data_IF_447998864439
#
_entry.id   IF_447998864439
#
_cell.length_a   1.000
_cell.length_b   1.000
_cell.length_c   1.000
_cell.angle_alpha   90.00
_cell.angle_beta   90.00
_cell.angle_gamma   90.00
#
_symmetry.space_group_name_H-M   'P 1'
#
loop_
_entity.id
_entity.type
_entity.pdbx_description
1 polymer ?
#
# COMPACT_ATOMS: atom_id res chain seq x y z
N UNK A 1 -5.54 -6.96 -70.74
CA UNK A 1 -5.63 -5.00 -70.41
C UNK A 1 -6.22 -4.32 -71.31
N UNK A 2 -6.83 -3.45 -70.67
CA UNK A 2 -6.42 -2.02 -69.59
C UNK A 2 -7.48 -0.91 -69.39
N UNK A 3 -6.96 -0.51 -68.10
CA UNK A 3 -8.03 0.52 -67.53
C UNK A 3 -9.06 -0.04 -66.34
N UNK A 4 -8.31 -0.06 -65.11
CA UNK A 4 -7.55 1.45 -64.46
C UNK A 4 -8.73 2.05 -63.86
N UNK A 5 -9.13 2.11 -62.75
CA UNK A 5 -8.88 3.48 -61.48
C UNK A 5 -9.85 4.08 -61.77
N UNK A 6 -10.66 4.27 -60.38
CA UNK A 6 -10.98 5.49 -59.54
C UNK A 6 -12.39 5.76 -59.88
N UNK A 7 -13.57 5.55 -58.76
CA UNK A 7 -14.44 6.49 -57.88
C UNK A 7 -14.39 5.82 -56.70
N UNK A 8 -14.51 6.55 -55.42
CA UNK A 8 -14.77 7.56 -55.36
C UNK A 8 -13.57 8.25 -53.55
N UNK A 9 -13.44 9.45 -53.37
CA UNK A 9 -13.85 10.24 -52.49
C UNK A 9 -12.57 9.80 -50.83
N UNK A 10 -11.34 10.43 -50.40
CA UNK A 10 -11.19 11.01 -49.40
C UNK A 10 -11.96 11.48 -48.58
N UNK A 11 -11.83 11.23 -47.14
CA UNK A 11 -10.79 11.84 -46.25
C UNK A 11 -10.23 11.42 -44.92
N UNK A 12 -8.77 11.68 -45.17
CA UNK A 12 -8.16 11.51 -43.62
C UNK A 12 -8.66 12.23 -42.74
N UNK A 13 -9.27 11.64 -41.13
CA UNK A 13 -8.58 12.69 -39.85
C UNK A 13 -7.61 11.68 -38.93
N UNK A 14 -6.40 12.54 -39.32
CA UNK A 14 -6.31 13.19 -38.17
C UNK A 14 -5.05 12.47 -36.96
N UNK A 15 -4.36 12.63 -36.49
CA UNK A 15 -3.70 11.86 -34.92
C UNK A 15 -3.76 12.88 -34.25
N UNK A 16 -4.77 11.55 -33.31
CA UNK A 16 -5.40 12.67 -32.17
C UNK A 16 -4.05 12.65 -31.03
N UNK A 17 -3.42 13.24 -30.92
CA UNK A 17 -2.66 13.71 -29.68
C UNK A 17 -3.18 14.10 -28.60
N UNK A 18 -4.19 13.14 -28.25
CA UNK A 18 -4.40 13.85 -26.89
C UNK A 18 -3.24 13.98 -25.90
N UNK A 19 -2.94 15.41 -26.06
CA UNK A 19 -1.86 16.34 -24.82
C UNK A 19 -2.93 16.16 -23.66
N UNK A 20 -3.06 15.43 -22.55
CA UNK A 20 -3.73 15.82 -21.77
C UNK A 20 -3.34 15.05 -20.15
N UNK A 21 -1.73 14.84 -20.20
CA UNK A 21 -1.37 13.93 -19.27
C UNK A 21 -0.58 15.84 -17.99
N UNK A 22 -1.63 16.75 -18.12
CA UNK A 22 -1.32 16.93 -16.58
C UNK A 22 -0.91 16.02 -15.62
N UNK A 23 0.12 15.96 -15.42
CA UNK A 23 0.76 15.24 -14.27
C UNK A 23 0.68 16.05 -13.22
N UNK A 24 -0.89 16.05 -12.43
CA UNK A 24 -0.82 16.52 -11.02
C UNK A 24 0.41 15.89 -10.30
N UNK A 25 0.63 16.93 -9.18
CA UNK A 25 2.14 16.40 -8.17
C UNK A 25 2.01 15.52 -7.27
N UNK A 26 2.94 14.46 -8.20
CA UNK A 26 3.25 13.40 -7.64
C UNK A 26 4.17 13.53 -6.72
N UNK A 27 4.21 14.21 -5.70
CA UNK A 27 5.49 14.94 -4.65
C UNK A 27 4.95 13.99 -3.31
N UNK A 28 3.77 13.71 -2.76
CA UNK A 28 3.50 12.68 -1.94
C UNK A 28 3.27 11.68 -2.05
N UNK A 29 2.62 10.54 -3.57
CA UNK A 29 3.15 9.19 -3.29
C UNK A 29 4.12 8.61 -3.26
N UNK A 30 5.32 9.55 -3.80
CA UNK A 30 6.56 9.20 -3.06
C UNK A 30 7.16 8.87 -2.40
N UNK A 31 6.85 9.92 -1.51
CA UNK A 31 7.14 9.30 0.36
C UNK A 31 6.16 8.65 1.10
N UNK A 32 4.75 8.44 0.55
CA UNK A 32 3.70 7.83 1.15
C UNK A 32 4.13 6.13 0.65
N UNK A 33 4.90 5.68 -0.59
CA UNK A 33 5.59 4.38 -0.95
C UNK A 33 6.43 4.04 0.20
N UNK A 34 7.63 5.13 0.05
CA UNK A 34 8.62 4.58 1.51
C UNK A 34 8.33 3.92 2.63
N UNK A 35 6.83 4.84 2.94
CA UNK A 35 6.70 4.73 4.13
C UNK A 35 5.41 3.11 4.23
N UNK A 36 4.67 3.16 3.50
CA UNK A 36 4.52 1.97 3.28
C UNK A 36 4.99 0.64 2.96
N UNK A 37 6.43 0.68 2.84
CA UNK A 37 7.49 -0.25 2.35
C UNK A 37 7.82 -0.61 4.31
N UNK A 38 7.83 0.31 5.28
CA UNK A 38 7.88 0.80 6.66
C UNK A 38 7.03 -0.06 6.93
N UNK A 39 5.79 0.09 7.10
CA UNK A 39 4.67 -0.91 7.79
C UNK A 39 4.83 -2.10 7.64
N UNK A 40 4.80 -2.58 5.98
CA UNK A 40 5.17 -3.58 5.72
C UNK A 40 6.03 -4.76 6.44
N UNK A 41 7.05 -3.38 6.48
CA UNK A 41 8.25 -4.97 7.09
C UNK A 41 8.19 -5.02 8.84
N UNK A 42 7.46 -3.99 9.41
CA UNK A 42 7.35 -4.19 10.35
C UNK A 42 6.51 -5.16 10.56
N UNK A 43 5.35 -5.39 9.56
CA UNK A 43 4.20 -5.94 10.05
C UNK A 43 4.59 -7.49 9.45
N UNK A 44 5.76 -7.72 8.95
CA UNK A 44 6.44 -9.01 8.72
C UNK A 44 6.75 -9.14 9.78
N UNK A 45 7.46 -8.83 10.32
CA UNK A 45 8.57 -9.12 11.15
C UNK A 45 7.35 -9.18 12.93
N UNK A 46 6.08 -8.93 13.17
CA UNK A 46 4.92 -8.99 13.56
C UNK A 46 4.20 -10.26 13.63
N UNK A 47 4.27 -10.42 12.16
CA UNK A 47 3.71 -12.05 11.15
C UNK A 47 4.26 -12.84 11.83
N UNK A 48 5.71 -12.98 11.85
CA UNK A 48 6.86 -13.87 12.10
C UNK A 48 6.64 -14.30 13.75
N UNK A 49 6.41 -13.23 14.80
CA UNK A 49 6.15 -13.57 15.89
C UNK A 49 4.58 -14.20 16.15
N UNK A 50 3.62 -13.73 15.73
CA UNK A 50 2.23 -14.31 15.54
C UNK A 50 2.50 -15.45 15.32
N UNK A 51 3.20 -16.20 14.14
CA UNK A 51 2.92 -17.84 14.25
C UNK A 51 3.91 -18.76 15.10
N UNK A 52 4.74 -17.89 16.02
CA UNK A 52 5.45 -18.54 16.95
C UNK A 52 4.29 -18.48 18.17
N UNK A 53 3.40 -18.00 18.42
CA UNK A 53 2.68 -17.97 19.23
C UNK A 53 0.65 -18.16 19.07
N UNK A 54 0.20 -19.38 19.05
CA UNK A 54 -0.87 -19.58 18.61
C UNK A 54 -2.40 -18.64 18.92
N UNK A 55 -1.72 -18.86 20.28
CA UNK A 55 -2.98 -17.76 20.90
C UNK A 55 -3.01 -16.12 19.84
N UNK A 56 -2.18 -15.54 19.83
CA UNK A 56 -2.36 -14.03 18.97
C UNK A 56 -2.25 -14.79 17.33
N UNK A 57 -1.82 -15.77 17.28
CA UNK A 57 -2.18 -15.76 15.33
C UNK A 57 -3.72 -16.20 15.15
N UNK A 58 -4.73 -16.62 16.19
CA UNK A 58 -6.09 -16.51 16.33
C UNK A 58 -6.56 -15.50 16.16
N UNK A 59 -5.87 -14.36 16.59
CA UNK A 59 -6.36 -12.79 15.96
C UNK A 59 -5.71 -12.35 14.99
N UNK A 60 -6.63 -11.70 14.18
CA UNK A 60 -5.99 -10.95 12.82
C UNK A 60 -5.26 -10.04 13.09
N UNK A 61 -4.15 -9.63 13.53
CA UNK A 61 -3.16 -8.61 13.88
C UNK A 61 -2.37 -8.24 12.34
N UNK A 62 -2.55 -7.17 12.14
CA UNK A 62 -2.05 -6.66 11.04
C UNK A 62 -1.43 -5.13 11.40
N UNK A 63 -0.25 -4.60 10.73
CA UNK A 63 0.06 -2.79 10.58
C UNK A 63 -0.19 -2.74 9.37
N UNK A 64 -0.95 -1.73 9.54
CA UNK A 64 -1.67 -1.07 8.06
C UNK A 64 -1.08 0.70 8.00
N UNK A 65 -0.28 0.83 7.21
CA UNK A 65 -0.72 2.44 6.85
C UNK A 65 -1.58 3.11 6.86
N UNK A 66 -2.01 4.16 7.49
CA UNK A 66 -3.07 5.10 7.62
C UNK A 66 -3.20 6.29 6.18
N UNK A 67 -4.15 6.73 5.27
CA UNK A 67 -3.86 7.76 4.47
C UNK A 67 -3.10 8.87 4.86
N UNK A 68 -3.00 8.69 6.04
CA UNK A 68 -1.99 10.04 6.49
C UNK A 68 -0.44 9.69 6.42
N UNK A 69 -0.40 8.62 5.72
CA UNK A 69 1.20 8.48 5.99
C UNK A 69 1.66 8.17 8.06
N UNK A 70 0.66 7.51 8.49
CA UNK A 70 0.58 6.98 10.12
C UNK A 70 0.63 5.63 10.49
N UNK A 71 1.17 5.02 11.47
CA UNK A 71 1.00 3.42 11.58
C UNK A 71 -0.50 3.69 12.22
N UNK A 72 -0.99 2.46 11.65
CA UNK A 72 -1.89 1.87 12.26
C UNK A 72 -2.15 0.57 12.51
N UNK A 73 -2.65 0.01 13.56
CA UNK A 73 -2.94 -1.77 13.88
C UNK A 73 -4.28 -2.09 13.66
N UNK A 74 -4.31 -2.87 13.27
CA UNK A 74 -5.56 -3.68 12.90
C UNK A 74 -5.42 -4.95 13.49
N UNK A 75 -6.81 -4.99 14.48
CA UNK A 75 -6.36 -6.28 15.59
C UNK A 75 -8.06 -6.92 15.65
N UNK A 76 -8.26 -7.88 14.73
CA UNK A 76 -9.95 -8.58 14.47
C UNK A 76 -10.59 -8.05 14.57
N UNK A 77 -10.23 -7.12 12.87
CA UNK A 77 -11.26 -5.82 12.52
C UNK A 77 -11.24 -4.49 13.19
N UNK A 78 -10.40 -4.58 14.48
CA UNK A 78 -10.50 -3.25 15.02
C UNK A 78 -9.43 -2.50 14.77
N UNK A 79 -9.39 -1.16 14.40
CA UNK A 79 -8.05 -0.33 14.00
C UNK A 79 -7.71 0.80 15.33
N UNK A 80 -6.45 0.38 15.62
CA UNK A 80 -5.87 1.34 16.98
C UNK A 80 -4.91 2.42 16.39
N UNK A 81 -4.59 3.95 16.52
CA UNK A 81 -3.71 4.28 16.21
C UNK A 81 -2.67 4.21 17.14
N UNK A 82 -2.49 3.34 18.04
CA UNK A 82 -1.40 3.50 19.29
C UNK A 82 -1.40 1.90 19.25
N UNK A 83 -0.29 1.37 20.11
CA UNK A 83 -0.18 0.30 20.63
C UNK A 83 -0.92 0.31 21.93
N UNK A 84 -0.87 1.47 22.80
CA UNK A 84 -1.14 1.56 24.42
C UNK A 84 -2.99 1.57 24.20
N UNK A 85 -4.13 1.64 23.07
CA UNK A 85 -5.04 1.57 22.62
C UNK A 85 -5.23 0.28 22.43
N UNK A 86 -4.59 -0.75 22.54
CA UNK A 86 -4.94 -2.05 22.33
C UNK A 86 -5.47 -2.58 23.78
N UNK A 87 -5.81 -3.27 24.03
CA UNK A 87 -6.59 -4.16 25.22
C UNK A 87 -5.50 -4.84 26.18
N UNK A 88 -5.40 -6.15 24.91
CA UNK A 88 -3.98 -7.34 24.89
C UNK A 88 -3.14 -6.38 25.27
N UNK A 89 -2.35 -6.63 26.91
CA UNK A 89 -0.97 -6.06 26.64
C UNK A 89 0.02 -7.24 25.77
N UNK A 90 -0.23 -8.51 25.81
CA UNK A 90 0.50 -8.98 24.92
C UNK A 90 1.01 -8.88 23.34
N UNK A 91 -0.14 -8.32 22.82
CA UNK A 91 -0.33 -7.70 21.39
C UNK A 91 0.38 -6.34 21.72
N UNK A 92 0.46 -5.23 22.72
CA UNK A 92 1.26 -4.38 22.59
C UNK A 92 2.70 -4.45 23.06
N UNK A 93 3.07 -5.78 23.74
CA UNK A 93 4.50 -6.00 23.98
C UNK A 93 5.16 -6.41 22.62
N UNK A 94 4.06 -7.38 21.77
CA UNK A 94 4.61 -7.79 20.36
C UNK A 94 4.92 -6.71 19.45
N UNK A 95 3.93 -5.87 18.96
CA UNK A 95 4.36 -4.37 18.33
C UNK A 95 5.62 -4.02 18.96
N UNK A 96 5.62 -3.73 20.03
CA UNK A 96 6.65 -2.92 21.01
C UNK A 96 8.46 -3.57 20.14
N UNK A 97 8.17 -5.17 20.16
CA UNK A 97 8.79 -5.87 19.90
C UNK A 97 9.59 -5.81 18.44
N UNK A 98 8.27 -5.85 17.48
CA UNK A 98 8.84 -5.93 16.14
C UNK A 98 9.25 -4.54 15.59
N UNK A 99 8.59 -3.46 16.55
CA UNK A 99 9.59 -2.01 16.07
C UNK A 99 10.31 -1.88 16.44
N UNK A 100 11.12 -2.20 17.77
CA UNK A 100 12.05 -2.13 18.32
C UNK A 100 13.48 -2.66 17.40
N UNK A 101 12.92 -4.23 16.90
CA UNK A 101 13.91 -4.72 15.73
C UNK A 101 13.74 -3.98 14.40
N UNK A 102 13.22 -3.45 14.30
CA UNK A 102 13.18 -2.60 12.95
C UNK A 102 14.39 -1.63 12.88
N UNK A 103 13.96 -0.77 14.36
CA UNK A 103 14.59 0.53 14.33
C UNK A 103 15.91 -0.44 14.54
N UNK A 104 16.60 -1.37 15.13
CA UNK A 104 18.12 -2.05 15.04
C UNK A 104 18.73 -2.23 13.46
N UNK A 105 17.88 -2.64 12.79
CA UNK A 105 18.25 -2.57 11.29
C UNK A 105 18.61 -1.70 10.22
#
# INVERSE_FOLDING_TARGET
EENDSLKSAQPKPSPSVFANLRRRPATTEASANKMLSLVEQVDAILQRYLQEDPELARQKIHLVQDAKGGLTIEVDGHRYERPRDIEDKRIQVMIKRALKEWEST
#
